data_IF_183646332081
#
_entry.id   IF_183646332081
#
_cell.length_a   1.000
_cell.length_b   1.000
_cell.length_c   1.000
_cell.angle_alpha   90.00
_cell.angle_beta   90.00
_cell.angle_gamma   90.00
#
_symmetry.space_group_name_H-M   'P 1'
#
loop_
_entity.id
_entity.type
_entity.pdbx_description
1 polymer ?
#
# COMPACT_ATOMS: atom_id res chain seq x y z
N UNK A 1 0.20 -39.89 11.78
CA UNK A 1 0.58 -38.78 11.15
C UNK A 1 -0.54 -38.59 9.83
N UNK A 2 -1.47 -38.33 10.25
CA UNK A 2 -2.37 -37.74 9.09
C UNK A 2 -1.88 -36.61 8.55
N UNK A 3 -1.76 -35.97 7.20
CA UNK A 3 -1.85 -34.90 6.63
C UNK A 3 -3.06 -34.28 6.65
N UNK A 4 -2.93 -32.78 7.13
CA UNK A 4 -4.34 -32.20 7.55
C UNK A 4 -4.45 -31.73 6.19
N UNK A 5 -5.51 -31.93 5.19
CA UNK A 5 -6.34 -31.45 4.24
C UNK A 5 -7.03 -30.14 4.38
N UNK A 6 -5.86 -28.90 3.33
CA UNK A 6 -6.37 -27.75 3.79
C UNK A 6 -7.28 -27.55 3.04
N UNK A 7 -8.47 -26.96 3.46
CA UNK A 7 -9.55 -27.09 2.16
C UNK A 7 -9.62 -25.72 1.99
N UNK A 8 -9.61 -25.77 0.37
CA UNK A 8 -9.07 -24.37 -0.58
C UNK A 8 -10.41 -23.44 0.08
N UNK A 9 -9.94 -22.38 0.06
CA UNK A 9 -10.44 -20.90 0.16
C UNK A 9 -11.44 -20.65 -0.06
N UNK A 10 -12.87 -20.38 0.13
CA UNK A 10 -13.91 -19.40 -0.72
C UNK A 10 -13.35 -18.27 -1.35
N UNK A 11 -14.03 -18.51 -2.14
CA UNK A 11 -14.11 -17.48 -3.23
C UNK A 11 -14.26 -16.02 -3.46
N UNK A 12 -14.79 -15.66 -1.93
CA UNK A 12 -15.15 -14.93 -1.38
C UNK A 12 -14.07 -13.84 -0.98
N UNK A 13 -12.52 -14.44 -0.73
CA UNK A 13 -11.37 -13.87 0.08
C UNK A 13 -10.69 -13.45 -1.44
N UNK A 14 -10.80 -14.15 -2.98
CA UNK A 14 -10.14 -13.04 -3.63
C UNK A 14 -11.10 -12.18 -4.27
N UNK A 15 -10.48 -10.72 -4.28
CA UNK A 15 -11.47 -9.22 -4.39
C UNK A 15 -11.98 -9.50 -5.84
N UNK A 16 -13.11 -9.43 -6.16
CA UNK A 16 -13.47 -9.64 -7.26
C UNK A 16 -13.31 -8.13 -7.93
N UNK A 17 -12.85 -7.93 -8.68
CA UNK A 17 -12.06 -6.52 -8.99
C UNK A 17 -13.66 -5.28 -9.26
N UNK A 18 -14.51 -5.43 -8.14
CA UNK A 18 -15.66 -4.46 -8.43
C UNK A 18 -15.88 -3.10 -7.71
N UNK A 19 -15.07 -2.50 -6.98
CA UNK A 19 -14.40 -1.44 -7.41
C UNK A 19 -13.71 -0.91 -8.32
N UNK A 20 -14.08 -0.17 -9.24
CA UNK A 20 -13.07 0.34 -10.67
C UNK A 20 -11.83 1.07 -9.99
N UNK A 21 -10.70 0.49 -10.43
CA UNK A 21 -9.36 0.91 -9.98
C UNK A 21 -9.49 2.23 -11.03
N UNK A 22 -10.31 3.47 -10.18
CA UNK A 22 -10.26 4.55 -11.31
C UNK A 22 -8.76 4.98 -10.54
N UNK A 23 -7.68 4.81 -11.72
CA UNK A 23 -6.34 5.36 -11.76
C UNK A 23 -5.53 4.16 -11.34
N UNK A 24 -4.82 3.69 -11.97
CA UNK A 24 -3.49 3.76 -11.41
C UNK A 24 -2.78 4.73 -11.92
N UNK A 25 -2.56 4.88 -10.77
CA UNK A 25 -2.14 6.21 -11.05
C UNK A 25 -0.58 5.75 -11.22
N UNK A 26 -0.75 6.55 -12.69
CA UNK A 26 0.46 6.18 -13.38
C UNK A 26 1.69 7.14 -12.72
N UNK A 27 2.83 6.56 -11.92
CA UNK A 27 3.32 7.21 -10.89
C UNK A 27 4.44 8.61 -11.69
N UNK A 28 3.52 9.67 -11.73
CA UNK A 28 4.32 10.80 -12.81
C UNK A 28 5.22 11.80 -11.97
N UNK A 29 5.31 11.20 -10.54
CA UNK A 29 6.61 12.13 -9.82
C UNK A 29 8.06 11.16 -9.27
N UNK A 30 8.86 10.63 -10.23
CA UNK A 30 9.78 10.39 -10.38
C UNK A 30 10.66 10.71 -11.46
N UNK A 31 11.41 12.00 -11.29
CA UNK A 31 12.14 12.30 -12.71
C UNK A 31 13.02 11.23 -13.01
N UNK A 32 13.75 10.49 -12.28
CA UNK A 32 14.71 9.84 -13.34
C UNK A 32 14.71 7.80 -13.47
N UNK A 33 13.59 7.75 -12.86
CA UNK A 33 12.69 6.51 -12.68
C UNK A 33 12.30 5.57 -13.67
N UNK A 34 13.08 5.27 -14.32
CA UNK A 34 12.45 4.39 -15.14
C UNK A 34 11.75 5.40 -17.32
N UNK A 35 13.03 5.87 -17.26
CA UNK A 35 13.62 6.57 -18.49
C UNK A 35 13.25 5.41 -20.08
N UNK A 36 12.16 5.26 -20.48
CA UNK A 36 11.99 4.57 -21.61
C UNK A 36 12.85 4.32 -22.93
N UNK A 37 13.46 4.04 -23.92
CA UNK A 37 14.61 3.99 -24.56
C UNK A 37 13.98 4.90 -25.47
N UNK A 38 14.53 5.54 -26.40
CA UNK A 38 14.36 6.24 -27.17
C UNK A 38 13.58 5.83 -28.73
N UNK A 39 12.35 6.02 -29.00
CA UNK A 39 11.53 5.78 -29.82
C UNK A 39 10.67 4.74 -29.52
N UNK A 40 9.93 4.35 -28.18
CA UNK A 40 9.57 3.53 -27.56
C UNK A 40 8.23 4.11 -26.81
N UNK A 41 8.01 5.49 -27.26
CA UNK A 41 6.85 5.97 -26.52
C UNK A 41 5.72 6.06 -26.82
N UNK A 42 5.58 5.41 -28.64
CA UNK A 42 4.47 4.78 -29.21
C UNK A 42 3.76 3.39 -28.42
N UNK A 43 4.74 2.84 -28.04
CA UNK A 43 4.88 1.53 -27.39
C UNK A 43 4.10 1.42 -26.06
N UNK A 44 4.70 2.37 -25.70
CA UNK A 44 4.19 3.10 -24.30
C UNK A 44 2.98 3.30 -23.85
N UNK A 45 2.36 4.74 -25.00
CA UNK A 45 1.63 5.21 -24.74
C UNK A 45 0.35 3.86 -25.02
N UNK A 46 0.49 3.11 -26.37
CA UNK A 46 -0.20 1.67 -26.42
C UNK A 46 -0.70 0.82 -25.31
N UNK A 47 0.58 0.87 -24.84
CA UNK A 47 0.27 -0.22 -23.18
C UNK A 47 -0.45 0.24 -22.51
N UNK A 48 -0.38 1.45 -21.76
CA UNK A 48 -1.07 2.62 -20.87
C UNK A 48 -2.30 2.55 -21.59
N UNK A 49 -2.86 2.64 -22.92
CA UNK A 49 -4.18 2.89 -22.97
C UNK A 49 -4.67 1.71 -22.78
N UNK A 50 -4.26 0.68 -23.73
CA UNK A 50 -4.96 -0.75 -23.20
C UNK A 50 -4.87 -1.41 -22.04
N UNK A 51 -4.22 -0.69 -21.16
CA UNK A 51 -4.63 -0.76 -19.70
C UNK A 51 -5.43 -0.46 -18.99
N UNK A 52 -5.72 1.17 -19.77
CA UNK A 52 -6.83 1.96 -19.20
C UNK A 52 -8.39 1.17 -19.96
N UNK A 53 -8.28 0.80 -20.76
CA UNK A 53 -9.28 0.16 -21.65
C UNK A 53 -9.53 -1.18 -21.01
N UNK A 54 -8.94 -1.91 -20.09
CA UNK A 54 -8.78 -2.92 -19.94
C UNK A 54 -8.81 -4.02 -20.88
N UNK A 55 -8.03 -3.82 -21.76
CA UNK A 55 -7.59 -4.62 -23.13
C UNK A 55 -6.08 -5.48 -22.32
N UNK A 56 -6.67 -6.16 -21.63
CA UNK A 56 -5.15 -6.67 -20.66
C UNK A 56 -3.96 -7.45 -21.58
N UNK A 57 -4.69 -8.17 -22.59
CA UNK A 57 -3.73 -8.84 -23.66
C UNK A 57 -2.77 -8.37 -24.72
N UNK A 58 -3.25 -6.80 -25.20
CA UNK A 58 -2.66 -6.01 -25.79
C UNK A 58 -2.09 -4.89 -24.82
N UNK A 59 -2.16 -4.93 -23.31
CA UNK A 59 -1.05 -3.99 -22.81
C UNK A 59 -0.20 -5.11 -22.41
N UNK A 60 -0.54 -6.15 -22.39
CA UNK A 60 0.82 -7.75 -22.03
C UNK A 60 2.22 -7.75 -23.17
N UNK A 61 1.30 -7.51 -24.50
CA UNK A 61 2.07 -7.07 -25.66
C UNK A 61 2.84 -6.52 -25.74
N UNK A 62 2.46 -5.08 -25.59
CA UNK A 62 2.96 -3.61 -25.73
C UNK A 62 4.61 -3.64 -24.86
N UNK A 63 3.96 -4.17 -23.60
CA UNK A 63 4.85 -4.16 -22.04
C UNK A 63 5.74 -4.91 -22.15
N UNK A 64 5.66 -6.09 -22.93
CA UNK A 64 7.01 -7.05 -23.22
C UNK A 64 7.84 -7.08 -23.94
N UNK A 65 6.91 -5.91 -25.18
CA UNK A 65 8.49 -5.25 -26.32
C UNK A 65 9.04 -4.22 -25.85
N UNK A 66 8.36 -3.18 -24.67
CA UNK A 66 9.34 -2.38 -24.05
C UNK A 66 10.35 -3.12 -22.83
N UNK A 67 10.02 -4.54 -22.39
CA UNK A 67 11.25 -5.29 -22.15
C UNK A 67 11.92 -5.73 -22.85
N UNK A 68 11.53 -6.24 -23.92
CA UNK A 68 12.81 -6.76 -24.90
C UNK A 68 14.06 -5.85 -25.04
N UNK A 69 13.41 -4.01 -25.45
CA UNK A 69 14.43 -3.31 -25.59
C UNK A 69 15.03 -2.36 -24.21
N UNK A 70 14.48 -2.69 -22.93
CA UNK A 70 15.23 -2.26 -22.07
C UNK A 70 14.42 -3.33 -20.81
N UNK A 71 15.25 -4.89 -20.60
CA UNK A 71 15.25 -5.83 -19.56
C UNK A 71 14.52 -5.50 -18.04
N UNK A 72 15.22 -4.31 -17.96
CA UNK A 72 15.00 -4.02 -16.62
C UNK A 72 14.43 -2.59 -16.23
N UNK A 73 13.86 -2.10 -17.13
CA UNK A 73 13.02 -1.08 -16.69
C UNK A 73 11.81 -0.99 -15.74
N UNK A 74 12.02 -0.03 -14.96
CA UNK A 74 11.29 -0.68 -13.52
C UNK A 74 9.71 -0.56 -13.82
N UNK A 75 9.14 0.60 -14.24
CA UNK A 75 7.76 0.68 -15.12
C UNK A 75 7.09 -0.04 -15.68
N UNK A 76 8.18 -0.29 -16.98
CA UNK A 76 7.57 -1.70 -17.54
C UNK A 76 7.77 -2.99 -17.12
N UNK A 77 8.00 -3.35 -15.97
CA UNK A 77 7.86 -4.34 -15.23
C UNK A 77 7.36 -4.78 -13.94
N UNK A 78 6.49 -2.94 -13.74
CA UNK A 78 5.61 -2.28 -12.92
C UNK A 78 4.15 -2.95 -13.70
N UNK A 79 4.05 -2.60 -14.20
CA UNK A 79 3.09 -2.05 -15.15
C UNK A 79 2.54 -3.52 -15.72
N UNK A 80 3.67 -4.68 -16.21
CA UNK A 80 3.38 -5.64 -16.74
C UNK A 80 3.38 -6.88 -15.49
N UNK A 81 3.46 -6.64 -14.51
CA UNK A 81 3.31 -7.52 -13.06
C UNK A 81 1.47 -7.24 -12.81
N UNK A 82 1.38 -5.47 -12.98
CA UNK A 82 -0.04 -5.18 -12.46
C UNK A 82 -1.04 -5.91 -13.84
N UNK A 83 -0.32 -6.28 -15.09
CA UNK A 83 -1.37 -6.76 -15.76
C UNK A 83 -1.34 -8.55 -15.65
N UNK A 84 -0.44 -8.52 -15.46
CA UNK A 84 -0.77 -10.57 -15.02
C UNK A 84 -0.93 -10.56 -13.81
N UNK A 85 -1.24 -9.75 -12.91
CA UNK A 85 -1.93 -10.14 -11.87
C UNK A 85 -3.47 -9.69 -12.35
N UNK A 86 -3.79 -8.93 -12.87
CA UNK A 86 -5.37 -8.77 -13.57
C UNK A 86 -5.82 -9.93 -14.47
N UNK A 87 -4.81 -10.80 -15.12
CA UNK A 87 -4.98 -12.05 -15.75
C UNK A 87 -5.39 -12.93 -15.18
N UNK A 88 -5.06 -12.82 -13.48
CA UNK A 88 -4.91 -14.19 -12.92
C UNK A 88 -3.63 -14.65 -12.32
N UNK A 89 -2.83 -14.46 -13.30
CA UNK A 89 -1.23 -15.05 -13.72
C UNK A 89 -0.11 -15.02 -12.58
N UNK A 90 -0.30 -15.49 -11.07
CA UNK A 90 0.11 -14.88 -9.91
C UNK A 90 1.83 -14.88 -9.89
N UNK A 91 2.19 -16.30 -10.43
CA UNK A 91 3.62 -16.29 -10.49
C UNK A 91 4.30 -15.43 -11.12
N UNK A 92 3.80 -15.02 -12.69
CA UNK A 92 4.46 -14.52 -13.83
C UNK A 92 4.34 -12.60 -13.17
N UNK A 93 3.07 -12.40 -12.30
CA UNK A 93 3.02 -11.11 -11.45
C UNK A 93 4.06 -10.78 -10.56
N UNK A 94 4.00 -12.17 -9.58
CA UNK A 94 5.20 -12.39 -8.72
C UNK A 94 6.97 -11.74 -9.01
N UNK A 95 7.30 -12.58 -10.04
CA UNK A 95 8.46 -12.15 -10.92
C UNK A 95 8.56 -10.81 -11.54
N UNK A 96 8.00 -10.29 -11.61
CA UNK A 96 8.19 -8.80 -12.38
C UNK A 96 7.48 -7.65 -11.78
N UNK A 97 6.74 -7.95 -10.28
CA UNK A 97 7.08 -7.04 -9.74
C UNK A 97 7.99 -7.12 -8.29
N UNK A 98 8.50 -8.36 -8.13
CA UNK A 98 10.10 -8.82 -7.67
C UNK A 98 11.49 -7.64 -8.39
N UNK A 99 10.89 -7.95 -9.39
CA UNK A 99 12.31 -7.54 -10.25
C UNK A 99 12.02 -5.91 -10.50
N UNK A 100 11.03 -5.28 -10.74
CA UNK A 100 10.48 -3.59 -10.87
C UNK A 100 10.68 -3.30 -9.12
N UNK A 101 10.60 -3.88 -7.55
CA UNK A 101 10.84 -3.03 -6.57
C UNK A 101 12.44 -3.31 -6.63
N UNK A 102 12.79 -4.45 -7.05
CA UNK A 102 14.57 -4.11 -7.01
C UNK A 102 15.56 -2.76 -7.56
N UNK A 103 14.85 -2.81 -8.75
CA UNK A 103 15.14 -1.35 -9.47
C UNK A 103 14.66 -0.50 -8.85
N UNK A 104 13.40 -0.19 -8.69
CA UNK A 104 12.61 0.65 -7.94
C UNK A 104 11.64 0.31 -6.63
N UNK A 105 12.19 0.48 -5.17
CA UNK A 105 11.64 0.41 -4.51
C UNK A 105 10.44 1.54 -4.23
N UNK A 106 10.46 2.37 -4.47
CA UNK A 106 9.45 3.27 -3.91
C UNK A 106 8.09 3.68 -4.61
N UNK A 107 8.29 2.47 -5.66
CA UNK A 107 6.56 2.46 -6.23
C UNK A 107 5.95 1.77 -5.55
N UNK A 108 5.06 2.51 -4.16
CA UNK A 108 4.52 1.77 -3.68
C UNK A 108 3.16 1.05 -4.37
N UNK A 109 2.32 0.76 -5.22
CA UNK A 109 1.80 -0.15 -5.71
C UNK A 109 2.60 -1.61 -6.17
N UNK A 110 4.01 -1.23 -6.14
CA UNK A 110 4.30 -2.89 -6.74
C UNK A 110 4.50 -3.95 -5.15
N UNK A 111 4.62 -2.67 -4.35
CA UNK A 111 4.10 -3.73 -3.09
C UNK A 111 3.15 -3.57 -2.54
N UNK A 112 1.91 -2.65 -3.11
CA UNK A 112 0.74 -3.38 -2.37
C UNK A 112 0.05 -4.25 -3.40
N UNK A 113 0.38 -4.24 -4.36
CA UNK A 113 0.18 -5.83 -5.51
C UNK A 113 0.87 -6.96 -4.87
N UNK A 114 1.91 -6.93 -4.41
CA UNK A 114 2.63 -8.21 -4.00
C UNK A 114 2.45 -8.37 -2.60
N UNK A 115 1.83 -8.08 -2.07
CA UNK A 115 1.02 -8.13 -0.24
C UNK A 115 -0.13 -8.62 -0.46
N UNK A 116 -1.15 -7.96 -1.64
CA UNK A 116 -2.25 -8.52 -2.03
C UNK A 116 -1.81 -10.35 -2.17
N UNK A 117 -1.09 -10.14 -3.46
CA UNK A 117 -0.79 -11.81 -4.16
C UNK A 117 -0.24 -12.63 -2.96
N UNK A 118 0.27 -12.49 -2.03
CA UNK A 118 0.91 -12.92 -0.87
C UNK A 118 -0.35 -13.29 0.14
N UNK A 119 -1.57 -12.62 0.37
CA UNK A 119 -2.43 -12.70 1.04
C UNK A 119 -3.57 -13.47 0.48
N UNK A 120 -3.54 -13.58 -0.86
CA UNK A 120 -4.65 -14.42 -1.42
C UNK A 120 -3.86 -15.71 -1.46
N UNK A 121 -2.66 -16.15 -1.28
CA UNK A 121 -2.09 -17.31 -0.50
C UNK A 121 -2.38 -17.89 0.70
N UNK A 122 -2.37 -17.19 1.25
CA UNK A 122 -2.83 -17.53 2.78
C UNK A 122 -1.17 -17.08 3.55
N UNK A 123 -0.10 -16.69 2.81
CA UNK A 123 1.36 -16.62 2.95
C UNK A 123 0.65 -14.67 4.20
N UNK A 124 0.22 -14.90 5.39
CA UNK A 124 -0.38 -13.21 5.95
C UNK A 124 1.05 -12.82 6.34
N UNK A 125 2.36 -13.32 7.19
CA UNK A 125 3.39 -12.61 7.52
C UNK A 125 4.09 -11.82 5.91
N UNK A 126 4.28 -12.87 4.97
CA UNK A 126 4.72 -11.76 3.69
C UNK A 126 3.76 -10.52 3.23
N UNK A 127 2.23 -10.89 3.46
CA UNK A 127 1.33 -10.08 2.73
C UNK A 127 1.66 -8.94 4.08
N UNK A 128 1.93 -8.53 5.43
CA UNK A 128 2.41 -7.91 6.09
C UNK A 128 3.67 -6.93 5.64
N UNK A 129 4.80 -7.63 5.24
CA UNK A 129 5.43 -6.85 5.00
C UNK A 129 6.08 -6.33 3.66
N UNK A 130 5.04 -6.35 2.61
CA UNK A 130 4.72 -6.12 1.30
C UNK A 130 3.74 -4.66 1.78
N UNK A 131 2.90 -5.17 2.82
CA UNK A 131 1.86 -3.37 3.15
C UNK A 131 2.64 -2.84 3.63
N UNK A 132 3.88 -3.14 4.89
CA UNK A 132 4.88 -2.29 5.29
C UNK A 132 5.45 -1.56 4.31
N UNK A 133 6.44 -2.00 3.61
CA UNK A 133 7.17 -1.49 2.14
C UNK A 133 5.64 -0.53 1.42
N UNK A 134 5.03 -0.86 1.30
CA UNK A 134 4.02 0.02 0.53
C UNK A 134 3.47 1.41 1.22
N UNK A 135 3.68 1.12 2.51
CA UNK A 135 3.36 2.25 3.28
C UNK A 135 4.30 3.00 3.93
N UNK A 136 5.98 2.44 3.54
CA UNK A 136 6.76 3.00 4.10
C UNK A 136 7.22 4.25 2.65
N UNK A 137 6.69 3.48 1.55
CA UNK A 137 6.94 3.95 0.15
C UNK A 137 5.83 5.34 0.20
N UNK A 138 4.80 4.72 0.62
CA UNK A 138 3.61 6.15 0.30
C UNK A 138 2.34 5.61 1.73
N UNK A 139 2.88 6.99 2.78
CA UNK A 139 2.16 6.65 4.03
C UNK A 139 0.69 6.99 3.90
N UNK A 140 0.22 7.73 2.42
CA UNK A 140 -1.10 7.93 2.33
C UNK A 140 -1.74 7.40 1.70
N UNK A 141 -1.60 5.98 1.41
CA UNK A 141 -2.27 5.26 0.38
C UNK A 141 -3.44 4.24 2.22
N UNK A 142 -4.70 5.25 1.97
CA UNK A 142 -5.72 3.91 2.66
C UNK A 142 -5.61 2.77 2.35
N UNK A 143 -5.52 2.16 0.84
CA UNK A 143 -5.80 0.66 0.85
C UNK A 143 -4.47 -0.42 1.57
N UNK A 144 -3.71 0.43 1.28
CA UNK A 144 -2.29 0.22 2.22
C UNK A 144 -2.94 -0.82 3.47
N UNK A 145 -3.58 0.65 4.25
CA UNK A 145 -3.51 0.56 5.45
C UNK A 145 -4.63 -0.21 5.71
N UNK A 146 -6.18 -0.33 5.10
CA UNK A 146 -7.52 -1.12 4.73
C UNK A 146 -6.69 -2.88 4.86
N UNK A 147 -6.07 -2.96 3.82
CA UNK A 147 -5.77 -4.76 3.50
C UNK A 147 -4.30 -4.85 4.86
N UNK A 148 -3.77 -4.01 5.27
CA UNK A 148 -2.97 -4.08 6.39
C UNK A 148 -3.89 -4.42 7.61
N UNK A 149 -4.92 -3.55 7.83
CA UNK A 149 -5.93 -3.87 8.94
C UNK A 149 -6.42 -5.69 8.60
N UNK A 150 -7.15 -6.05 7.67
CA UNK A 150 -7.82 -6.99 7.25
C UNK A 150 -6.97 -8.00 7.76
N UNK A 151 -5.14 -8.46 7.10
CA UNK A 151 -4.26 -9.24 7.58
C UNK A 151 -4.13 -9.33 9.11
N UNK A 152 -3.80 -8.12 9.91
CA UNK A 152 -3.98 -8.15 10.88
C UNK A 152 -4.98 -8.76 11.91
N UNK A 153 -6.38 -8.52 11.84
CA UNK A 153 -7.38 -9.00 12.32
C UNK A 153 -7.49 -10.67 11.85
N UNK A 154 -6.81 -11.16 10.63
CA UNK A 154 -6.69 -12.51 10.34
C UNK A 154 -6.31 -13.46 11.19
N UNK A 155 -4.78 -12.37 12.08
CA UNK A 155 -3.63 -12.45 13.09
C UNK A 155 -4.10 -12.86 14.16
N UNK A 156 -5.71 -12.33 14.28
CA UNK A 156 -5.90 -11.90 15.51
C UNK A 156 -5.80 -10.88 16.66
N UNK A 157 -4.99 -10.12 15.72
CA UNK A 157 -4.39 -8.59 16.64
C UNK A 157 -5.64 -7.42 16.52
N UNK A 158 -6.65 -7.60 16.67
CA UNK A 158 -7.84 -7.00 16.96
C UNK A 158 -7.47 -5.39 16.94
N UNK A 159 -6.45 -4.83 18.26
CA UNK A 159 -6.33 -3.29 18.73
C UNK A 159 -5.64 -2.87 17.06
N UNK A 160 -4.41 -3.59 16.59
CA UNK A 160 -3.50 -3.27 15.83
C UNK A 160 -4.80 -3.35 14.48
N UNK A 161 -5.22 -4.13 14.16
CA UNK A 161 -6.54 -3.84 13.07
C UNK A 161 -7.77 -2.84 13.19
N UNK A 162 -8.19 -2.50 13.77
CA UNK A 162 -8.92 -1.24 14.36
C UNK A 162 -8.15 -0.14 14.14
N UNK A 163 -6.29 -0.27 14.43
CA UNK A 163 -5.70 1.39 14.20
C UNK A 163 -5.79 1.57 12.38
N UNK A 164 -5.38 0.18 12.37
CA UNK A 164 -5.01 0.36 10.65
C UNK A 164 -6.22 0.94 9.83
N UNK A 165 -7.52 0.14 9.80
CA UNK A 165 -8.53 0.61 8.96
C UNK A 165 -9.31 2.03 9.72
N UNK A 166 -8.79 2.68 10.93
CA UNK A 166 -9.26 4.19 11.33
C UNK A 166 -8.20 4.84 10.40
N UNK A 167 -7.01 4.10 10.42
CA UNK A 167 -5.66 5.18 9.56
C UNK A 167 -6.39 5.13 7.80
N UNK A 168 -6.91 3.97 7.47
CA UNK A 168 -7.69 4.29 6.31
C UNK A 168 -8.66 5.16 6.07
N UNK A 169 -9.26 5.24 7.03
CA UNK A 169 -10.86 6.15 6.96
C UNK A 169 -10.31 7.59 7.14
N UNK A 170 -9.17 8.10 7.71
CA UNK A 170 -9.06 9.16 8.55
C UNK A 170 -8.18 9.69 6.93
N UNK A 171 -7.35 8.71 5.94
CA UNK A 171 -6.72 9.30 5.11
C UNK A 171 -7.79 9.63 3.58
N UNK A 172 -9.09 8.82 3.82
CA UNK A 172 -10.36 8.49 2.61
C UNK A 172 -11.51 8.08 3.57
N UNK A 173 -12.51 9.22 4.03
CA UNK A 173 -13.24 9.44 5.08
C UNK A 173 -14.74 8.50 3.95
N UNK A 174 -14.30 8.28 2.85
CA UNK A 174 -15.33 7.59 2.02
C UNK A 174 -14.83 6.39 1.27
N UNK A 175 -13.67 5.66 1.99
CA UNK A 175 -13.51 4.68 1.44
C UNK A 175 -14.31 3.04 2.23
N UNK A 176 -15.16 2.86 1.29
CA UNK A 176 -16.10 1.57 1.82
C UNK A 176 -15.83 0.92 2.26
N UNK A 177 -14.64 0.31 1.81
CA UNK A 177 -13.92 -1.35 2.31
C UNK A 177 -13.76 -0.93 4.02
N UNK A 178 -12.63 -0.03 4.31
CA UNK A 178 -12.39 0.31 5.70
C UNK A 178 -13.52 -0.02 6.60
N UNK A 179 -14.90 1.05 6.40
CA UNK A 179 -15.88 1.23 6.64
C UNK A 179 -16.89 -0.24 6.78
N UNK A 180 -16.94 -1.11 6.23
CA UNK A 180 -17.52 -2.09 6.02
C UNK A 180 -16.30 -3.39 6.95
N UNK A 181 -14.91 -3.04 6.54
CA UNK A 181 -14.27 -4.31 7.58
C UNK A 181 -14.33 -3.74 9.15
N UNK A 182 -14.29 -2.56 9.96
CA UNK A 182 -14.58 -2.14 10.69
C UNK A 182 -16.18 -2.83 11.42
N UNK A 183 -17.19 -2.44 10.32
CA UNK A 183 -18.39 -3.04 10.59
C UNK A 183 -18.40 -4.47 11.17
N UNK A 184 -17.60 -5.36 10.42
CA UNK A 184 -17.30 -6.39 10.60
C UNK A 184 -16.52 -6.72 11.74
N UNK A 185 -15.48 -6.43 12.27
CA UNK A 185 -14.94 -6.28 13.38
C UNK A 185 -15.32 -6.49 14.38
N UNK A 186 -16.25 -4.94 14.52
CA UNK A 186 -16.88 -4.94 15.91
C UNK A 186 -17.87 -5.70 16.10
N UNK A 187 -18.97 -6.51 15.22
CA UNK A 187 -19.87 -7.56 15.54
C UNK A 187 -19.35 -8.69 15.71
N UNK A 188 -17.70 -8.93 15.45
CA UNK A 188 -17.24 -10.05 15.77
C UNK A 188 -16.80 -10.05 17.03
N UNK A 189 -16.43 -8.90 17.85
CA UNK A 189 -15.83 -9.25 18.78
C UNK A 189 -17.44 -9.62 19.85
N UNK A 190 -16.14 -9.65 21.41
CA UNK A 190 -17.06 -10.46 22.49
C UNK A 190 -17.16 -9.41 23.68
N UNK A 191 -17.97 -8.49 24.24
CA UNK A 191 -19.51 -8.73 23.63
C UNK A 191 -19.30 -7.60 22.15
N UNK A 192 -20.15 -7.98 21.39
CA UNK A 192 -19.94 -7.02 19.84
C UNK A 192 -20.46 -5.72 20.25
N UNK A 193 -19.74 -4.76 19.53
CA UNK A 193 -20.15 -3.44 19.38
C UNK A 193 -20.76 -2.90 18.28
N UNK A 194 -22.41 -3.32 18.71
CA UNK A 194 -23.57 -3.31 17.65
C UNK A 194 -23.80 -1.73 17.64
N UNK A 195 -23.55 -0.73 18.15
CA UNK A 195 -23.97 0.40 17.63
C UNK A 195 -22.52 1.33 16.26
N UNK A 196 -21.63 0.69 17.13
CA UNK A 196 -20.30 1.17 15.86
C UNK A 196 -20.47 0.52 14.90
N UNK A 197 -20.56 -1.10 14.60
CA UNK A 197 -20.97 -1.52 13.74
C UNK A 197 -21.84 -0.73 12.87
N UNK A 198 -23.28 -0.74 13.63
CA UNK A 198 -24.45 -0.25 12.68
C UNK A 198 -23.84 0.96 11.70
N UNK A 199 -22.84 1.55 12.57
CA UNK A 199 -22.38 3.15 12.02
C UNK A 199 -21.24 2.93 10.68
N UNK A 200 -20.59 2.47 10.99
CA UNK A 200 -19.86 2.28 9.93
C UNK A 200 -20.56 1.05 8.51
N UNK A 201 -21.12 0.20 9.11
CA UNK A 201 -21.51 -0.27 8.10
C UNK A 201 -22.55 0.36 7.07
N UNK A 202 -23.59 1.66 7.53
CA UNK A 202 -23.94 2.50 6.88
C UNK A 202 -23.32 3.13 6.14
N UNK A 203 -22.36 4.01 6.96
CA UNK A 203 -21.64 4.63 6.03
C UNK A 203 -20.56 3.83 4.79
N UNK A 204 -20.61 2.41 5.02
CA UNK A 204 -20.24 1.89 3.91
C UNK A 204 -21.18 1.85 2.42
N UNK A 205 -22.28 1.42 3.21
CA UNK A 205 -23.50 1.45 2.11
C UNK A 205 -23.42 2.96 1.07
N UNK A 206 -23.26 4.11 1.84
CA UNK A 206 -23.52 5.62 1.49
C UNK A 206 -22.06 5.20 0.47
N UNK A 207 -20.98 4.88 0.87
CA UNK A 207 -19.92 4.83 0.26
C UNK A 207 -19.89 3.90 -1.04
N UNK A 208 -21.02 2.72 -1.03
CA UNK A 208 -20.78 2.54 -2.36
C UNK A 208 -20.70 0.92 -2.36
N UNK A 209 -20.56 0.09 -0.53
CA UNK A 209 -20.53 -0.91 -0.21
C UNK A 209 -21.98 -1.85 -1.05
N UNK A 210 -22.12 -2.32 -1.19
CA UNK A 210 -23.27 -3.47 -1.71
C UNK A 210 -23.49 -4.07 0.07
N UNK A 211 -24.61 -4.16 0.23
CA UNK A 211 -25.59 -4.82 1.02
C UNK A 211 -25.45 -6.25 1.28
N UNK A 212 -25.01 -6.49 2.52
CA UNK A 212 -24.72 -8.15 3.29
C UNK A 212 -25.56 -8.64 4.43
N UNK A 213 -26.37 -8.81 3.75
CA UNK A 213 -27.76 -9.83 4.56
C UNK A 213 -27.15 -10.32 6.63
N UNK A 214 -25.78 -11.03 5.86
CA UNK A 214 -25.51 -11.51 7.03
C UNK A 214 -25.08 -10.33 8.28
N UNK A 215 -24.27 -9.38 8.21
CA UNK A 215 -24.31 -8.34 8.48
C UNK A 215 -25.56 -7.62 8.93
N UNK A 216 -26.60 -7.30 7.75
CA UNK A 216 -28.01 -6.93 8.18
C UNK A 216 -28.33 -7.89 9.62
N UNK A 217 -28.02 -9.54 9.24
CA UNK A 217 -28.90 -9.93 10.73
C UNK A 217 -28.52 -10.20 11.52
N UNK A 218 -26.90 -9.92 11.90
CA UNK A 218 -26.43 -9.50 13.38
C UNK A 218 -26.90 -8.61 13.61
N UNK A 219 -26.96 -7.28 13.15
CA UNK A 219 -27.32 -6.02 13.82
C UNK A 219 -28.71 -5.87 13.80
N UNK A 220 -29.72 -6.99 13.48
CA UNK A 220 -31.03 -7.03 14.20
C UNK A 220 -31.44 -8.04 15.10
N UNK A 221 -30.72 -8.90 15.16
CA UNK A 221 -30.46 -9.65 16.19
C UNK A 221 -29.75 -9.34 17.37
N UNK A 222 -29.07 -8.69 17.49
CA UNK A 222 -28.61 -7.88 19.18
C UNK A 222 -29.53 -7.00 19.63
N UNK A 223 -30.53 -6.57 18.92
CA UNK A 223 -31.56 -5.52 19.14
C UNK A 223 -32.84 -6.30 19.61
N UNK A 224 -32.67 -6.81 20.53
CA UNK A 224 -33.56 -7.30 21.08
C UNK A 224 -35.14 -6.44 21.66
N UNK A 225 -35.70 -5.93 20.48
CA UNK A 225 -37.11 -5.67 21.02
C UNK A 225 -37.63 -4.25 20.20
N UNK A 226 -36.79 -4.10 19.33
CA UNK A 226 -37.06 -2.35 18.59
C UNK A 226 -37.74 -3.15 17.08
N UNK A 227 -39.17 -2.57 16.78
CA UNK A 227 -39.44 -3.34 15.15
C UNK A 227 -38.61 -2.23 14.05
N UNK A 228 -38.76 -3.03 12.87
CA UNK A 228 -37.79 -2.50 11.67
C UNK A 228 -39.01 -1.19 11.39
N UNK A 229 -37.79 0.25 11.31
CA UNK A 229 -38.51 1.01 10.57
C UNK A 229 -37.44 2.34 10.34
N UNK A 230 -37.31 2.54 9.11
CA UNK A 230 -36.51 3.68 8.25
C UNK A 230 -34.54 3.56 8.60
N UNK A 231 -33.88 4.25 8.01
CA UNK A 231 -32.69 4.65 8.19
C UNK A 231 -32.47 5.85 9.38
N UNK A 232 -32.49 5.55 10.71
CA UNK A 232 -31.91 6.78 10.97
C UNK A 232 -30.43 7.24 10.83
N UNK A 233 -30.63 8.42 9.99
CA UNK A 233 -29.42 8.52 9.05
C UNK A 233 -28.79 9.55 10.59
N UNK A 234 -27.49 9.05 11.23
CA UNK A 234 -27.23 10.43 12.29
C UNK A 234 -27.06 11.86 11.74
N UNK A 235 -28.00 12.26 12.34
CA UNK A 235 -27.82 14.05 12.74
C UNK A 235 -26.89 14.30 13.07
N UNK A 236 -25.96 14.50 12.55
CA UNK A 236 -24.41 15.35 12.24
C UNK A 236 -24.82 16.23 13.59
N UNK A 237 -24.14 16.46 15.12
CA UNK A 237 -24.72 17.66 15.20
C UNK A 237 -23.79 18.62 14.88
N UNK A 238 -24.41 19.69 14.68
CA UNK A 238 -23.57 21.03 14.43
C UNK A 238 -22.21 21.04 15.20
N UNK A 239 -21.54 21.01 14.48
CA UNK A 239 -19.77 21.88 14.68
C UNK A 239 -19.97 22.70 15.31
N UNK A 240 -19.19 22.47 16.74
CA UNK A 240 -19.16 23.50 18.16
C UNK A 240 -19.08 24.93 17.72
N UNK A 241 -20.33 25.97 17.58
CA UNK A 241 -20.19 26.44 17.06
C UNK A 241 -18.86 28.11 17.26
N UNK A 242 -18.51 28.44 16.42
CA UNK A 242 -17.36 29.53 16.22
C UNK A 242 -17.79 30.52 17.68
N UNK A 243 -16.91 30.21 19.13
CA UNK A 243 -17.30 31.22 19.45
C UNK A 243 -17.69 32.74 19.01
N UNK A 244 -18.52 33.21 19.69
CA UNK A 244 -19.26 34.39 19.31
C UNK A 244 -18.63 35.86 19.58
N UNK A 245 -17.65 36.23 19.08
CA UNK A 245 -16.79 37.57 19.55
C UNK A 245 -17.86 38.72 19.95
N UNK A 246 -17.30 38.50 21.43
CA UNK A 246 -17.81 39.91 22.44
C UNK A 246 -16.93 40.98 22.12
N UNK A 247 -17.52 42.07 21.63
CA UNK A 247 -17.11 43.45 21.64
C UNK A 247 -16.71 44.14 22.77
N UNK A 248 -15.32 43.81 23.13
CA UNK A 248 -14.83 44.93 23.91
C UNK A 248 -12.92 44.85 24.34
N UNK A 249 -12.39 45.90 25.02
CA UNK A 249 -12.40 47.71 23.78
C UNK A 249 -11.05 47.73 23.27
N UNK A 250 -11.16 48.42 21.98
CA UNK A 250 -9.57 48.46 21.49
C UNK A 250 -8.40 49.20 22.23
N UNK A 251 -7.34 47.88 22.00
CA UNK A 251 -5.87 48.04 22.23
C UNK A 251 -5.31 48.10 20.93
N UNK A 252 -4.24 48.90 20.98
CA UNK A 252 -3.96 49.74 19.55
C UNK A 252 -2.87 48.61 18.99
N UNK A 253 -2.54 49.17 17.24
CA UNK A 253 -1.58 47.79 17.08
C UNK A 253 -0.16 47.53 17.17
N UNK A 254 0.18 47.07 17.81
CA UNK A 254 1.87 46.49 18.00
C UNK A 254 2.63 46.90 16.62
N UNK A 255 3.89 47.46 16.72
CA UNK A 255 4.17 47.73 15.03
C UNK A 255 4.89 46.24 14.36
N UNK A 256 4.99 46.90 13.21
CA UNK A 256 5.30 45.33 12.13
C UNK A 256 6.51 45.02 12.33
N UNK A 257 7.16 43.47 12.59
CA UNK A 257 8.39 43.45 12.37
C UNK A 257 9.45 43.91 11.18
N UNK A 258 10.25 44.65 10.93
CA UNK A 258 11.51 44.78 9.98
C UNK A 258 11.93 43.44 9.65
N UNK A 259 11.85 42.77 8.56
CA UNK A 259 12.65 41.91 7.64
C UNK A 259 14.32 41.94 8.16
N UNK A 260 15.20 41.13 8.92
CA UNK A 260 16.48 40.84 9.33
C UNK A 260 16.98 40.28 8.30
N UNK A 261 18.11 41.01 7.49
CA UNK A 261 19.06 40.39 6.46
C UNK A 261 19.34 39.08 6.78
N UNK A 262 19.54 37.87 5.96
CA UNK A 262 19.96 36.92 6.03
C UNK A 262 21.21 36.70 6.48
N UNK A 263 21.63 36.23 7.57
CA UNK A 263 23.12 35.38 7.18
C UNK A 263 23.54 34.11 6.72
N UNK A 264 24.75 34.71 5.99
CA UNK A 264 25.23 33.44 5.34
C UNK A 264 25.93 32.15 6.07
N UNK A 265 25.31 30.88 6.32
CA UNK A 265 26.03 30.25 6.52
C UNK A 265 27.68 30.09 6.70
N UNK A 266 28.42 29.72 7.41
CA UNK A 266 30.09 29.87 7.14
C UNK A 266 30.18 28.21 6.99
N UNK A 267 31.16 27.85 6.00
CA UNK A 267 31.93 26.78 5.67
C UNK A 267 31.94 25.93 6.58
N UNK A 268 31.06 24.85 6.15
CA UNK A 268 32.00 23.65 7.23
C UNK A 268 32.76 22.49 6.38
N UNK A 269 33.35 23.07 7.51
CA UNK A 269 34.85 21.99 6.86
C UNK A 269 34.78 20.61 6.88
N UNK A 270 34.97 20.18 5.51
CA UNK A 270 34.95 18.69 5.52
C UNK A 270 35.84 17.32 6.41
N UNK A 271 34.94 16.59 7.20
CA UNK A 271 35.71 15.16 7.78
C UNK A 271 36.30 14.39 7.00
N UNK A 272 37.63 14.48 7.55
CA UNK A 272 38.56 13.64 6.76
C UNK A 272 38.03 12.17 6.54
N UNK A 273 38.45 11.72 5.23
CA UNK A 273 38.05 10.47 4.58
C UNK A 273 39.17 9.32 5.60
N UNK A 274 38.68 8.31 5.96
CA UNK A 274 39.65 7.10 6.07
C UNK A 274 40.03 6.67 5.07
N UNK A 275 41.71 6.38 5.10
CA UNK A 275 42.58 6.34 4.36
C UNK A 275 42.39 5.08 3.66
N UNK A 276 42.42 4.85 1.99
CA UNK A 276 42.32 3.70 1.15
C UNK A 276 44.16 3.23 1.39
N UNK A 277 43.88 1.58 2.70
CA UNK A 277 45.43 0.61 2.04
C UNK A 277 45.52 0.68 0.69
N UNK A 278 46.42 0.82 -0.19
CA UNK A 278 46.63 0.23 -1.10
C UNK A 278 48.10 -0.47 -0.90
N UNK A 279 48.09 -1.58 -1.82
CA UNK A 279 49.65 -2.82 -2.32
C UNK A 279 50.80 -2.80 -1.44
N UNK A 280 50.74 -3.95 -1.26
CA UNK A 280 51.60 -4.48 -0.91
C UNK A 280 52.09 -6.01 -2.00
N UNK A 281 52.15 -5.56 -3.30
CA UNK A 281 53.07 -6.57 -4.36
C UNK A 281 54.41 -6.78 -4.12
N UNK A 282 54.74 -7.61 -3.66
CA UNK A 282 56.29 -8.10 -3.27
C UNK A 282 56.66 -9.77 -3.46
N UNK A 283 56.81 -9.89 -4.66
CA UNK A 283 57.30 -11.12 -5.35
C UNK A 283 58.68 -11.12 -4.77
N UNK A 284 59.08 -12.41 -4.17
CA UNK A 284 60.05 -12.46 -3.90
C UNK A 284 60.14 -14.63 -4.55
N UNK A 285 61.36 -14.86 -5.28
CA UNK A 285 61.46 -16.22 -5.93
C UNK A 285 62.75 -16.52 -5.31
N UNK A 286 62.86 -18.39 -5.01
CA UNK A 286 64.35 -18.76 -4.83
C UNK A 286 64.46 -19.34 -3.93
N UNK A 287 65.16 -20.68 -3.95
CA UNK A 287 65.87 -21.90 -3.49
C UNK A 287 65.56 -21.98 -1.60
N UNK A 288 65.96 -23.48 -1.97
CA UNK A 288 66.56 -24.84 -2.23
C UNK A 288 66.54 -25.47 -0.69
N UNK A 289 66.73 -27.11 -1.17
CA UNK A 289 67.04 -27.98 -0.28
C UNK A 289 66.33 -28.92 0.70
N UNK A 290 66.22 -30.16 -0.41
CA UNK A 290 66.51 -31.62 0.57
C UNK A 290 66.03 -31.93 2.04
N UNK A 291 65.45 -33.08 1.78
CA UNK A 291 65.04 -33.74 2.55
C UNK A 291 64.00 -34.97 3.19
N UNK A 292 64.56 -36.19 2.20
CA UNK A 292 64.11 -37.50 2.59
C UNK A 292 63.29 -37.81 3.65
N UNK A 293 62.44 -39.08 3.45
CA UNK A 293 61.63 -39.44 4.61
C UNK A 293 62.10 -40.34 5.55
N UNK A 294 60.87 -40.79 7.08
CA UNK A 294 61.31 -41.94 7.66
C UNK A 294 59.75 -42.27 7.65
N UNK A 295 59.71 -43.86 7.33
CA UNK A 295 58.58 -44.49 7.46
C UNK A 295 57.42 -44.38 7.45
#
# INVERSE_FOLDING_TARGET
>A
MAAEEVEPLPESVIPKPTSNPTGLQIGVNAPEVGALPAGTEAIAKEGAMASADMEWDKAKKAYLQLLQMAPENPLALSNLGAVEFRLGNLEAALDYLERATRAAPAIAQNWLTIGLIQHGRGQSYLALSAFARALHADPGDPRAHNYMGVVIRGLGWASGAETELQRAIALDPAYSDAHFNLAVMYLDRMPPLVELARRHYYAALEFGAKPDPVIEQKLNSTVGGAAPGAPVLPVVPDPPGEPKATSGPEVSPAPVPVPVPAVSPKPVNPVPKPAAASSLRGRASGANASGKPRK
#
